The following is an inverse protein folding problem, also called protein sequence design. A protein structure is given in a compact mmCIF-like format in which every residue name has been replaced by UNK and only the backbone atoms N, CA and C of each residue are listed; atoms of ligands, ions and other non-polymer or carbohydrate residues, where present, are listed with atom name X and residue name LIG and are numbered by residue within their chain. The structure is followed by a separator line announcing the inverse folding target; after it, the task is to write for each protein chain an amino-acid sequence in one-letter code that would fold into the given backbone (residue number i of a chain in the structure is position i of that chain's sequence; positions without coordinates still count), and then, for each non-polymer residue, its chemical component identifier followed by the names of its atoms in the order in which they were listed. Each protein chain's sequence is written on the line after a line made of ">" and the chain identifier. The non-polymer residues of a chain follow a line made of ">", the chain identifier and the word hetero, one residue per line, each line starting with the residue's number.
data_IF_660006252964
#
_entry.id   IF_660006252964
#
_cell.length_a   1.000
_cell.length_b   1.000
_cell.length_c   1.000
_cell.angle_alpha   90.00
_cell.angle_beta   90.00
_cell.angle_gamma   90.00
#
_symmetry.space_group_name_H-M   'P 1'
#
loop_
_entity.id
_entity.type
_entity.pdbx_description
1 polymer ?
#
# COMPACT_ATOMS: atom_id res chain seq x y z
N UNK A 1 14.54 -3.83 0.52
CA UNK A 1 13.52 -4.20 -0.41
C UNK A 1 12.27 -3.49 -0.63
N UNK A 2 11.89 -2.56 -1.04
CA UNK A 2 10.84 -1.74 -0.95
C UNK A 2 9.88 -2.10 -2.06
N UNK A 3 8.37 -1.97 -1.41
CA UNK A 3 7.19 -2.48 -2.46
C UNK A 3 6.34 -1.34 -2.71
N UNK A 4 6.30 -0.87 -3.40
CA UNK A 4 5.42 0.69 -4.33
C UNK A 4 4.32 0.03 -4.95
N UNK A 5 3.22 -0.19 -4.78
CA UNK A 5 2.07 -0.10 -5.14
C UNK A 5 1.04 0.69 -5.00
N UNK A 6 -0.05 0.93 -5.37
CA UNK A 6 -1.39 1.64 -5.53
C UNK A 6 -2.41 0.24 -4.62
N UNK A 7 -2.78 1.45 -3.20
CA UNK A 7 -3.89 0.39 -2.04
C UNK A 7 -2.82 -0.31 -1.14
N UNK A 8 -4.08 -0.76 -0.76
CA UNK A 8 -3.36 -2.01 -0.03
C UNK A 8 -4.34 -3.53 -0.14
N UNK A 9 -3.87 -4.21 0.43
CA UNK A 9 -4.53 -5.87 0.74
C UNK A 9 -6.41 -5.46 1.07
N UNK A 10 -6.64 -4.24 1.85
CA UNK A 10 -8.24 -4.05 2.09
C UNK A 10 -8.84 -3.76 1.23
N UNK A 11 -8.36 -3.47 -0.06
CA UNK A 11 -8.90 -2.78 -1.16
C UNK A 11 -9.54 -4.06 -2.16
N UNK A 12 -10.50 -4.41 -1.90
CA UNK A 12 -10.95 -5.49 -2.55
C UNK A 12 -11.48 -4.69 -4.03
N UNK A 13 -11.03 -4.70 -5.19
CA UNK A 13 -11.61 -3.50 -6.26
C UNK A 13 -13.34 -4.06 -6.59
N UNK A 14 -13.89 -4.69 -6.35
CA UNK A 14 -15.24 -4.69 -6.30
C UNK A 14 -15.85 -4.18 -5.47
N UNK A 15 -15.70 -3.41 -4.18
CA UNK A 15 -15.84 -2.49 -3.36
C UNK A 15 -15.94 -1.42 -3.07
N UNK A 16 -14.79 -1.10 -4.25
CA UNK A 16 -13.63 -0.01 -3.74
C UNK A 16 -14.77 1.12 -3.79
N UNK A 17 -15.58 1.64 -4.20
CA UNK A 17 -16.33 2.54 -4.39
C UNK A 17 -17.10 2.90 -3.23
N UNK A 18 -17.70 1.77 -2.39
CA UNK A 18 -18.64 1.57 -1.99
C UNK A 18 -17.86 1.89 -0.54
N UNK A 19 -16.91 0.78 -0.27
CA UNK A 19 -15.97 1.26 0.92
C UNK A 19 -15.13 2.71 1.29
N UNK A 20 -15.12 3.36 0.24
CA UNK A 20 -14.47 4.49 -0.41
C UNK A 20 -15.49 5.34 0.31
N UNK A 21 -16.99 5.72 -0.14
CA UNK A 21 -17.61 6.70 0.17
C UNK A 21 -18.63 6.60 1.46
N UNK A 22 -18.57 4.99 1.95
CA UNK A 22 -18.80 4.85 3.39
C UNK A 22 -17.95 5.34 4.35
N UNK A 23 -16.69 5.30 4.14
CA UNK A 23 -15.44 5.53 5.21
C UNK A 23 -15.46 7.21 5.10
N UNK A 24 -15.61 7.75 3.94
CA UNK A 24 -15.52 9.17 3.96
C UNK A 24 -16.47 9.47 4.64
N UNK A 25 -17.99 9.15 4.55
CA UNK A 25 -19.20 9.48 5.10
C UNK A 25 -19.19 8.99 7.15
N UNK A 26 -18.12 8.04 7.02
CA UNK A 26 -18.08 7.74 8.82
C UNK A 26 -17.00 8.88 9.15
N UNK A 27 -16.28 9.15 8.07
CA UNK A 27 -15.07 10.22 8.40
C UNK A 27 -15.87 11.42 9.01
N UNK A 28 -17.01 11.77 8.23
CA UNK A 28 -17.38 13.31 8.51
C UNK A 28 -18.24 13.40 9.28
N UNK A 29 -19.12 12.04 10.28
CA UNK A 29 -19.35 11.89 11.48
C UNK A 29 -18.09 11.91 12.38
N UNK A 30 -17.06 11.19 12.49
CA UNK A 30 -16.09 10.92 13.15
C UNK A 30 -15.22 12.70 13.66
N UNK A 31 -15.14 13.15 12.64
CA UNK A 31 -14.43 14.52 12.52
C UNK A 31 -15.14 15.71 12.94
N UNK A 32 -16.81 15.87 12.44
CA UNK A 32 -17.42 16.41 13.10
C UNK A 32 -17.45 16.69 15.18
N UNK A 33 -17.44 15.43 15.25
CA UNK A 33 -17.73 14.74 16.76
C UNK A 33 -16.75 14.36 17.49
N UNK A 34 -15.35 14.86 17.16
CA UNK A 34 -14.11 15.33 17.30
C UNK A 34 -13.61 16.29 18.31
N UNK A 35 -13.42 16.33 19.51
CA UNK A 35 -12.43 17.09 20.15
C UNK A 35 -11.63 17.60 19.56
N UNK A 36 -11.40 19.11 19.63
CA UNK A 36 -10.08 20.09 19.48
C UNK A 36 -8.85 19.26 20.46
N UNK A 37 -8.72 18.52 21.39
CA UNK A 37 -7.33 17.89 21.67
C UNK A 37 -7.38 16.46 21.27
N UNK A 38 -8.29 15.86 20.92
CA UNK A 38 -8.21 14.26 19.84
C UNK A 38 -7.20 14.45 18.97
N UNK A 39 -6.53 13.36 19.00
CA UNK A 39 -5.39 13.07 18.18
C UNK A 39 -5.50 11.87 17.45
N UNK A 40 -5.44 11.92 16.51
CA UNK A 40 -5.20 10.42 15.48
C UNK A 40 -3.91 9.80 15.79
N UNK A 41 -3.93 8.97 16.50
CA UNK A 41 -2.52 8.42 17.39
C UNK A 41 -2.91 6.94 17.46
N UNK A 42 -1.85 5.91 17.37
CA UNK A 42 -2.39 4.55 17.88
C UNK A 42 -2.97 4.65 19.47
N UNK A 43 -3.51 3.56 19.37
CA UNK A 43 -4.61 3.37 20.71
C UNK A 43 -5.55 4.94 21.03
N UNK A 44 -5.77 5.81 19.99
CA UNK A 44 -6.43 6.88 20.18
C UNK A 44 -7.94 6.65 20.55
N UNK A 45 -8.38 7.58 21.45
CA UNK A 45 -9.83 6.93 21.15
C UNK A 45 -10.48 7.29 19.86
N UNK A 46 -10.13 8.28 19.49
CA UNK A 46 -10.53 8.82 17.88
C UNK A 46 -10.43 7.79 16.78
N UNK A 47 -9.19 6.61 17.13
CA UNK A 47 -8.89 5.43 16.35
C UNK A 47 -10.04 4.28 16.94
N UNK A 48 -10.49 4.33 18.41
CA UNK A 48 -11.34 3.42 18.72
C UNK A 48 -12.99 3.52 18.37
N UNK A 49 -13.10 4.97 18.50
CA UNK A 49 -14.59 5.62 17.86
C UNK A 49 -14.61 4.75 16.53
N UNK A 50 -13.45 5.45 15.43
CA UNK A 50 -13.73 4.23 14.19
C UNK A 50 -13.78 3.19 13.86
N UNK A 51 -12.87 2.09 14.49
CA UNK A 51 -13.19 1.58 14.60
C UNK A 51 -14.63 0.20 14.94
N UNK A 52 -15.41 1.19 15.99
CA UNK A 52 -16.48 0.84 16.26
C UNK A 52 -17.79 1.22 15.14
N UNK A 53 -17.87 2.58 14.60
CA UNK A 53 -18.34 2.98 13.03
C UNK A 53 -17.80 1.91 12.30
N UNK A 54 -16.72 1.36 11.97
CA UNK A 54 -16.51 0.45 11.25
C UNK A 54 -17.34 -1.03 11.40
N UNK A 55 -17.34 -1.39 12.45
CA UNK A 55 -17.96 -2.57 12.82
C UNK A 55 -19.67 -2.73 12.74
N UNK A 56 -20.31 -0.95 13.13
CA UNK A 56 -21.27 -1.37 12.91
C UNK A 56 -21.90 -0.98 11.55
N UNK A 57 -20.60 -0.72 10.69
CA UNK A 57 -21.38 -0.40 9.17
C UNK A 57 -20.79 -2.06 8.42
N UNK A 58 -20.60 -3.16 9.01
CA UNK A 58 -19.93 -3.71 8.61
C UNK A 58 -18.21 -4.06 7.72
N UNK A 59 -17.94 -3.03 8.15
CA UNK A 59 -16.48 -2.70 7.08
C UNK A 59 -15.73 -3.71 7.26
N UNK A 60 -15.62 -4.15 8.67
CA UNK A 60 -14.49 -5.15 8.99
C UNK A 60 -14.79 -6.61 8.65
N UNK A 61 -14.08 -6.98 8.34
CA UNK A 61 -14.72 -9.05 7.94
C UNK A 61 -14.60 -9.44 9.68
N UNK A 62 -14.92 -10.02 10.17
CA UNK A 62 -14.91 -10.77 11.77
C UNK A 62 -14.49 -11.13 11.86
N UNK A 63 -13.09 -11.97 11.81
CA UNK A 63 -12.92 -13.36 11.89
C UNK A 63 -11.26 -13.53 12.68
N UNK A 64 -10.83 -12.43 12.99
CA UNK A 64 -10.30 -11.72 14.41
C UNK A 64 -10.24 -10.64 15.32
N UNK A 65 -11.57 -10.97 16.55
CA UNK A 65 -11.94 -10.44 17.54
C UNK A 65 -10.86 -10.33 18.78
N UNK A 66 -8.77 -10.08 17.77
CA UNK A 66 -8.33 -10.35 19.20
C UNK A 66 -8.40 -8.86 19.91
N UNK A 67 -8.08 -9.01 20.89
CA UNK A 67 -8.60 -7.43 22.09
C UNK A 67 -7.58 -6.62 22.05
N UNK A 68 -6.21 -6.67 21.12
CA UNK A 68 -5.36 -5.71 21.45
C UNK A 68 -4.66 -5.85 19.93
N UNK A 69 -5.39 -5.80 18.78
CA UNK A 69 -5.08 -5.48 17.63
C UNK A 69 -5.70 -4.35 16.79
N UNK A 70 -6.87 -3.62 17.11
CA UNK A 70 -8.00 -2.86 17.06
C UNK A 70 -7.68 -1.84 16.12
N UNK A 71 -6.79 -1.07 16.91
CA UNK A 71 -6.29 0.17 16.36
C UNK A 71 -5.51 0.02 15.21
N UNK A 72 -4.57 -1.37 14.75
CA UNK A 72 -4.01 -1.54 13.11
C UNK A 72 -5.30 -1.61 11.98
N UNK A 73 -6.34 -1.81 12.92
CA UNK A 73 -7.38 -2.36 11.59
C UNK A 73 -7.56 -0.82 11.42
N UNK A 74 -8.18 -0.05 12.33
CA UNK A 74 -8.71 1.28 12.23
C UNK A 74 -7.56 2.26 10.91
N UNK A 75 -6.19 1.68 11.25
CA UNK A 75 -5.43 2.55 10.57
C UNK A 75 -5.33 1.88 8.88
N UNK A 76 -5.23 0.66 8.75
CA UNK A 76 -5.10 -0.31 7.32
C UNK A 76 -6.35 0.42 6.62
N UNK A 77 -7.53 0.43 6.95
CA UNK A 77 -8.14 0.56 5.98
C UNK A 77 -8.87 2.12 6.02
N UNK A 78 -8.45 2.93 6.71
CA UNK A 78 -7.97 4.50 6.47
C UNK A 78 -7.06 5.12 5.96
N UNK A 79 -5.84 3.81 5.29
CA UNK A 79 -4.59 4.49 4.70
C UNK A 79 -4.80 4.58 3.46
N UNK A 80 -5.97 3.81 2.72
CA UNK A 80 -5.81 3.89 1.18
C UNK A 80 -6.29 5.92 1.09
N UNK A 81 -7.38 6.15 1.88
CA UNK A 81 -7.99 7.17 1.83
C UNK A 81 -6.55 8.48 1.81
N UNK A 82 -5.90 8.28 2.76
CA UNK A 82 -5.51 9.27 3.13
C UNK A 82 -3.71 9.02 1.89
N UNK A 83 -3.76 8.06 1.48
CA UNK A 83 -2.79 7.62 0.25
C UNK A 83 -3.24 8.45 -1.26
N UNK A 84 -4.36 8.59 -1.39
CA UNK A 84 -5.00 9.33 -2.16
C UNK A 84 -5.56 10.55 -2.35
N UNK A 85 -5.53 10.71 -0.67
CA UNK A 85 -5.38 12.49 -0.14
C UNK A 85 -6.76 12.77 -0.13
N UNK A 86 -7.43 12.08 0.16
CA UNK A 86 -8.81 12.57 0.82
C UNK A 86 -9.66 13.00 1.72
N UNK A 87 -8.92 11.85 2.65
CA UNK A 87 -8.66 12.83 4.19
C UNK A 87 -7.48 13.54 4.91
N UNK A 88 -6.94 14.32 5.76
CA UNK A 88 -6.25 14.66 6.66
C UNK A 88 -6.49 13.79 7.61
N UNK A 89 -5.75 12.74 8.21
CA UNK A 89 -6.35 11.98 9.72
C UNK A 89 -5.87 12.96 10.43
N UNK A 90 -4.67 13.69 11.04
CA UNK A 90 -4.27 14.06 11.98
C UNK A 90 -4.61 15.70 12.03
N UNK A 91 -5.12 16.34 10.68
CA UNK A 91 -6.13 17.50 10.98
C UNK A 91 -7.53 17.09 10.74
N UNK A 92 -7.99 16.35 10.96
CA UNK A 92 -9.61 15.77 11.25
C UNK A 92 -10.08 16.54 10.30
N UNK A 93 -10.01 16.59 8.61
CA UNK A 93 -10.90 17.08 7.34
C UNK A 93 -10.93 15.67 6.52
N UNK A 94 -11.62 15.63 5.69
CA UNK A 94 -12.19 15.22 4.82
C UNK A 94 -11.77 16.31 3.75
N UNK A 95 -10.75 16.37 2.62
CA UNK A 95 -10.25 17.02 1.72
C UNK A 95 -10.85 17.62 0.85
N UNK A 96 -11.31 18.60 -0.23
CA UNK A 96 -11.46 18.93 -1.33
C UNK A 96 -11.29 17.87 -1.92
N UNK A 97 -10.94 16.86 -2.63
CA UNK A 97 -11.09 15.85 -3.11
C UNK A 97 -12.02 14.80 -2.63
N UNK A 98 -11.66 14.56 -1.22
CA UNK A 98 -13.00 13.22 -0.79
C UNK A 98 -13.99 14.45 -0.89
N UNK A 99 -14.90 15.19 -0.62
CA UNK A 99 -15.96 16.13 -1.32
C UNK A 99 -16.29 15.75 -2.93
N UNK A 100 -15.08 15.89 -3.35
CA UNK A 100 -15.55 15.58 -5.07
C UNK A 100 -15.55 14.18 -5.61
N UNK A 101 -14.76 13.31 -4.53
CA UNK A 101 -15.43 11.70 -4.78
C UNK A 101 -16.87 11.62 -4.03
N UNK A 102 -17.51 12.02 -3.06
CA UNK A 102 -18.55 12.38 -2.35
C UNK A 102 -19.68 12.68 -3.59
N UNK A 103 -19.31 13.60 -4.14
CA UNK A 103 -20.49 14.34 -4.71
C UNK A 103 -20.52 13.54 -6.42
N UNK A 104 -19.45 13.16 -6.58
CA UNK A 104 -19.25 12.20 -8.15
C UNK A 104 -20.27 11.09 -7.86
N UNK A 105 -20.17 10.27 -6.74
CA UNK A 105 -20.44 9.15 -6.02
C UNK A 105 -22.33 9.39 -6.20
N UNK A 106 -22.87 10.54 -5.60
CA UNK A 106 -23.64 11.05 -5.69
C UNK A 106 -24.69 11.29 -6.89
N UNK A 107 -23.92 11.86 -7.60
CA UNK A 107 -24.12 12.11 -8.47
C UNK A 107 -24.18 11.26 -10.12
N UNK A 108 -23.80 9.72 -9.70
CA UNK A 108 -23.90 8.41 -10.23
C UNK A 108 -22.75 8.87 -11.36
N UNK A 109 -21.98 9.35 -11.41
CA UNK A 109 -21.12 9.93 -12.38
C UNK A 109 -20.17 9.35 -13.66
N UNK A 110 -20.26 7.33 -12.31
CA UNK A 110 -19.86 6.44 -13.53
C UNK A 110 -20.61 6.15 -14.60
N UNK A 111 -21.94 7.01 -14.97
CA UNK A 111 -22.55 6.72 -16.11
C UNK A 111 -21.99 7.89 -16.91
N UNK A 112 -21.30 8.61 -16.25
CA UNK A 112 -21.18 9.77 -18.01
C UNK A 112 -19.25 9.93 -17.96
N UNK A 113 -19.31 9.34 -19.06
CA UNK A 113 -18.09 9.77 -19.55
C UNK A 113 -17.57 10.95 -20.19
N UNK A 114 -16.19 11.18 -19.95
CA UNK A 114 -15.86 12.12 -20.31
C UNK A 114 -14.81 12.37 -21.53
N UNK A 115 -15.64 13.48 -22.19
CA UNK A 115 -15.29 13.48 -23.86
C UNK A 115 -13.81 13.53 -24.39
N UNK A 116 -12.65 13.73 -23.34
CA UNK A 116 -11.47 13.28 -24.34
C UNK A 116 -10.61 12.32 -24.03
N UNK A 117 -10.98 11.00 -22.94
CA UNK A 117 -11.12 10.17 -23.11
C UNK A 117 -11.54 9.24 -22.75
N UNK A 118 -12.86 9.20 -22.99
CA UNK A 118 -14.01 8.25 -23.35
C UNK A 118 -13.77 7.51 -22.20
N UNK A 119 -13.51 7.35 -20.82
CA UNK A 119 -13.56 7.04 -19.31
C UNK A 119 -14.58 7.84 -18.63
N UNK A 120 -15.32 6.93 -17.87
CA UNK A 120 -16.17 7.54 -16.98
C UNK A 120 -15.43 8.58 -15.77
N UNK A 121 -16.27 9.45 -15.36
CA UNK A 121 -15.77 10.77 -14.44
C UNK A 121 -14.82 10.06 -13.19
N UNK A 122 -15.84 8.50 -12.60
CA UNK A 122 -14.75 8.40 -11.34
C UNK A 122 -13.44 7.68 -11.96
N UNK A 123 -13.43 6.91 -12.96
CA UNK A 123 -12.23 6.58 -13.81
C UNK A 123 -11.65 7.16 -13.46
N UNK A 124 -11.72 8.59 -14.21
CA UNK A 124 -10.93 9.70 -14.45
C UNK A 124 -10.27 10.75 -12.90
N UNK A 125 -11.60 10.72 -12.19
CA UNK A 125 -11.01 11.28 -11.19
C UNK A 125 -10.18 9.91 -10.26
N UNK A 126 -10.09 8.82 -10.22
CA UNK A 126 -8.96 7.93 -9.67
C UNK A 126 -7.70 8.11 -10.51
N UNK A 127 -7.78 8.10 -11.92
CA UNK A 127 -6.04 8.45 -12.68
C UNK A 127 -6.05 9.88 -12.01
N UNK A 128 -6.49 11.15 -11.99
CA UNK A 128 -5.99 12.44 -11.14
C UNK A 128 -5.62 12.24 -10.36
N UNK A 129 -6.52 11.57 -9.33
CA UNK A 129 -5.69 11.02 -7.94
C UNK A 129 -4.24 10.44 -7.81
N UNK A 130 -4.34 9.07 -8.44
CA UNK A 130 -3.08 8.26 -8.65
C UNK A 130 -2.07 9.24 -9.01
N UNK A 131 -2.31 10.18 -10.13
CA UNK A 131 -1.20 11.40 -10.41
C UNK A 131 -0.70 11.84 -8.93
N UNK A 132 -1.48 11.92 -8.31
CA UNK A 132 -0.91 12.58 -6.64
C UNK A 132 -0.88 12.09 -5.62
N UNK A 133 -0.40 10.48 -5.95
CA UNK A 133 -0.47 9.89 -4.65
C UNK A 133 0.51 9.90 -3.68
N UNK A 134 0.00 9.68 -2.61
CA UNK A 134 1.48 10.79 -1.95
C UNK A 134 2.24 9.72 -1.15
N UNK A 135 1.76 8.61 -0.75
CA UNK A 135 2.46 7.43 -0.43
C UNK A 135 4.36 7.07 -0.91
N UNK A 136 3.75 7.35 -2.88
CA UNK A 136 4.93 6.56 -3.69
C UNK A 136 5.02 7.92 -4.69
N UNK A 137 5.37 8.77 -4.88
CA UNK A 137 5.60 9.79 -6.04
C UNK A 137 6.06 9.64 -7.02
N UNK A 138 5.28 9.85 -8.21
CA UNK A 138 5.45 9.56 -9.59
C UNK A 138 5.19 8.01 -9.87
N UNK A 139 4.70 7.32 -8.82
CA UNK A 139 4.76 5.62 -9.41
C UNK A 139 4.06 5.45 -10.35
N UNK A 140 3.00 6.48 -10.75
CA UNK A 140 2.24 5.87 -12.10
C UNK A 140 2.60 6.48 -13.71
N UNK A 141 4.00 7.51 -13.30
CA UNK A 141 4.47 7.53 -14.23
C UNK A 141 5.54 6.49 -15.01
N UNK A 142 6.08 6.13 -13.90
CA UNK A 142 7.37 5.68 -13.34
C UNK A 142 6.97 3.85 -14.17
N UNK A 143 5.17 3.42 -13.80
CA UNK A 143 4.28 1.66 -14.55
C UNK A 143 4.41 2.72 -15.69
N UNK A 144 3.91 3.57 -16.45
CA UNK A 144 3.42 4.21 -17.52
C UNK A 144 4.78 4.26 -18.55
N UNK A 145 6.17 4.53 -17.93
CA UNK A 145 7.35 4.59 -18.97
C UNK A 145 7.82 3.37 -18.85
N UNK A 146 7.60 2.06 -18.35
CA UNK A 146 7.14 0.62 -18.29
C UNK A 146 6.78 0.28 -19.11
N UNK A 147 5.16 0.43 -19.46
CA UNK A 147 4.29 0.44 -20.20
C UNK A 147 4.78 0.80 -21.32
N UNK A 148 5.39 1.94 -21.69
CA UNK A 148 5.75 2.37 -22.84
C UNK A 148 6.62 1.53 -23.54
N UNK A 149 8.44 1.28 -22.49
CA UNK A 149 9.02 0.50 -22.77
C UNK A 149 8.73 -1.19 -23.80
N UNK A 150 7.77 -1.52 -23.37
CA UNK A 150 7.17 -2.70 -23.63
C UNK A 150 6.09 -2.53 -24.80
N UNK A 151 5.96 -1.38 -25.51
CA UNK A 151 4.89 -1.39 -26.27
C UNK A 151 3.54 -1.38 -26.44
N UNK A 152 3.36 -0.88 -25.06
CA UNK A 152 2.10 -0.36 -24.54
C UNK A 152 0.95 -2.08 -23.91
N UNK A 153 1.84 -2.67 -24.13
CA UNK A 153 1.49 -3.71 -23.30
C UNK A 153 2.46 -4.73 -22.07
N UNK A 154 1.93 -5.38 -20.91
CA UNK A 154 2.78 -6.13 -19.88
C UNK A 154 2.18 -7.26 -19.80
N UNK A 155 2.73 -8.28 -20.29
CA UNK A 155 2.61 -9.50 -19.18
C UNK A 155 2.56 -9.66 -17.88
N UNK A 156 1.72 -10.72 -17.53
CA UNK A 156 1.38 -10.58 -16.07
C UNK A 156 2.69 -10.80 -15.13
N UNK A 157 3.41 -11.57 -15.58
CA UNK A 157 4.98 -11.34 -14.98
C UNK A 157 5.88 -10.28 -14.93
N UNK A 158 5.63 -9.17 -15.85
CA UNK A 158 6.37 -8.04 -15.93
C UNK A 158 5.34 -7.15 -14.47
N UNK A 159 3.99 -7.14 -14.83
CA UNK A 159 3.01 -6.63 -14.61
C UNK A 159 3.28 -6.55 -12.75
N UNK A 160 3.75 -7.90 -12.19
CA UNK A 160 3.61 -8.00 -11.16
C UNK A 160 4.99 -8.05 -10.56
N UNK A 161 6.03 -7.43 -11.30
CA UNK A 161 7.37 -7.07 -10.84
C UNK A 161 7.31 -5.40 -10.78
N UNK A 162 6.31 -4.50 -11.39
CA UNK A 162 6.21 -3.30 -11.24
C UNK A 162 6.24 -2.69 -9.60
N UNK A 163 5.51 -3.09 -8.76
CA UNK A 163 6.19 -3.13 -6.79
C UNK A 163 7.54 -3.12 -6.68
N UNK A 164 8.19 -3.78 -7.27
CA UNK A 164 9.49 -3.21 -7.33
C UNK A 164 10.91 -2.12 -8.07
N UNK A 165 9.88 -1.08 -8.48
CA UNK A 165 10.13 -0.36 -9.34
C UNK A 165 11.39 0.32 -8.88
N UNK A 166 10.85 0.90 -7.56
CA UNK A 166 11.41 1.92 -6.34
C UNK A 166 13.37 1.15 -5.62
N UNK A 167 12.74 -0.15 -6.30
CA UNK A 167 14.64 -0.65 -5.82
C UNK A 167 15.49 -0.52 -6.85
N UNK A 168 15.20 0.33 -7.86
CA UNK A 168 16.59 0.48 -8.71
C UNK A 168 16.57 1.34 -8.98
N UNK A 169 17.98 2.30 -9.59
CA UNK A 169 18.64 3.84 -8.86
C UNK A 169 17.32 4.30 -10.07
N UNK A 170 16.79 4.12 -11.45
CA UNK A 170 15.63 4.50 -12.13
C UNK A 170 14.78 3.69 -12.88
N UNK A 171 13.92 4.18 -13.42
CA UNK A 171 13.18 3.16 -14.09
C UNK A 171 13.88 2.29 -15.34
N UNK A 172 15.08 3.16 -16.37
CA UNK A 172 15.51 2.94 -17.48
C UNK A 172 16.14 1.40 -16.70
N UNK A 173 16.73 1.78 -15.27
CA UNK A 173 17.57 0.60 -14.49
C UNK A 173 17.14 -0.72 -14.71
N UNK A 174 15.52 -0.35 -14.26
CA UNK A 174 14.11 -1.41 -14.05
C UNK A 174 13.90 -1.95 -14.79
N UNK A 175 13.49 -1.24 -16.43
CA UNK A 175 13.15 -2.11 -17.58
C UNK A 175 14.34 -2.41 -18.05
N UNK A 176 16.01 -2.58 -18.12
CA UNK A 176 17.17 -2.58 -18.32
C UNK A 176 16.93 -4.54 -17.46
N UNK A 177 16.91 -4.67 -16.04
CA UNK A 177 16.76 -5.73 -15.63
C UNK A 177 16.00 -6.49 -15.76
N UNK A 178 14.84 -6.36 -16.02
CA UNK A 178 13.55 -7.00 -16.33
C UNK A 178 13.75 -7.67 -17.89
N UNK A 179 14.51 -6.69 -18.98
CA UNK A 179 14.61 -7.77 -20.44
C UNK A 179 16.22 -8.34 -20.00
N UNK A 180 17.04 -7.71 -19.01
CA UNK A 180 18.13 -8.83 -19.20
C UNK A 180 17.40 -10.02 -18.36
N UNK A 181 16.53 -10.37 -17.71
CA UNK A 181 15.90 -11.58 -16.70
C UNK A 181 16.68 -11.73 -15.33
N UNK A 182 17.23 -10.30 -15.27
CA UNK A 182 18.62 -9.84 -13.67
C UNK A 182 17.86 -9.56 -13.21
N UNK A 183 16.56 -9.28 -12.58
CA UNK A 183 15.74 -8.68 -11.51
C UNK A 183 15.70 -9.01 -10.35
N UNK A 184 15.26 -10.29 -10.27
CA UNK A 184 15.51 -10.99 -8.35
C UNK A 184 17.22 -10.60 -8.57
N UNK A 185 18.16 -11.02 -9.08
CA UNK A 185 19.53 -11.19 -8.44
C UNK A 185 20.14 -9.38 -8.26
N UNK A 186 19.46 -8.71 -8.80
CA UNK A 186 19.75 -7.16 -8.71
C UNK A 186 19.33 -6.77 -7.61
N UNK A 187 17.76 -7.35 -7.00
CA UNK A 187 16.94 -6.87 -6.01
C UNK A 187 17.65 -7.27 -4.50
N UNK A 188 17.93 -8.81 -4.70
CA UNK A 188 18.57 -9.57 -3.64
C UNK A 188 19.93 -8.98 -3.39
N UNK A 189 21.10 -8.81 -4.03
CA UNK A 189 22.06 -8.78 -3.84
C UNK A 189 22.30 -6.94 -3.15
N UNK A 190 21.48 -6.11 -3.54
CA UNK A 190 21.26 -4.91 -2.70
C UNK A 190 20.87 -5.31 -1.56
N UNK A 191 20.55 -6.48 -1.51
CA UNK A 191 19.94 -6.89 0.51
C UNK A 191 21.18 -7.84 1.52
N UNK A 192 21.51 -6.68 2.55
CA UNK A 192 22.32 -7.22 3.54
C UNK A 192 22.48 -8.42 3.95
N UNK A 193 21.02 -9.20 4.55
CA UNK A 193 20.93 -10.24 4.69
C UNK A 193 21.17 -11.11 3.43
N UNK A 194 21.26 -11.12 1.78
CA UNK A 194 21.65 -11.59 0.97
C UNK A 194 23.03 -12.02 0.75
N UNK A 195 23.66 -10.79 1.33
CA UNK A 195 25.07 -11.30 0.72
C UNK A 195 25.54 -11.77 2.49
N UNK A 196 24.99 -12.12 3.17
CA UNK A 196 25.12 -13.16 4.62
C UNK A 196 24.42 -14.48 4.52
N UNK A 197 23.92 -15.03 3.29
CA UNK A 197 23.46 -16.01 2.44
C UNK A 197 24.32 -16.65 1.52
N UNK A 198 24.84 -15.87 0.62
CA UNK A 198 26.56 -16.06 -0.31
C UNK A 198 27.14 -16.54 1.06
N UNK A 199 28.14 -15.51 1.94
CA UNK A 199 28.83 -15.96 2.80
C UNK A 199 28.02 -17.17 3.60
N UNK A 200 27.23 -17.51 4.21
CA UNK A 200 26.31 -18.36 4.46
C UNK A 200 26.83 -19.53 3.43
N UNK A 201 26.28 -20.04 2.60
CA UNK A 201 26.22 -21.05 1.50
C UNK A 201 27.95 -21.60 1.15
N UNK A 202 28.84 -20.14 1.19
CA UNK A 202 30.76 -20.40 1.25
C UNK A 202 30.85 -20.98 2.39
N UNK A 203 30.70 -20.78 3.54
CA UNK A 203 30.91 -21.31 4.81
C UNK A 203 30.28 -22.69 5.20
N UNK A 204 29.21 -23.07 4.57
CA UNK A 204 29.00 -24.29 4.19
C UNK A 204 29.84 -25.52 3.40
N UNK A 205 30.09 -24.54 2.17
CA UNK A 205 30.92 -25.49 1.86
C UNK A 205 32.44 -25.69 2.36
N UNK A 206 32.96 -24.96 2.89
CA UNK A 206 34.40 -24.83 3.59
C UNK A 206 34.41 -25.18 4.67
N UNK A 207 33.10 -25.97 5.25
CA UNK A 207 33.43 -26.67 6.68
C UNK A 207 33.58 -25.49 7.74
N UNK A 208 33.40 -23.74 7.30
CA UNK A 208 33.60 -22.70 8.34
C UNK A 208 32.24 -22.24 8.86
N UNK A 209 31.42 -22.88 9.19
CA UNK A 209 30.31 -22.14 9.92
C UNK A 209 30.34 -21.07 11.16
N UNK A 210 30.07 -20.22 10.47
CA UNK A 210 30.17 -18.85 11.73
C UNK A 210 28.50 -18.99 12.35
N UNK A 211 28.68 -18.90 13.58
CA UNK A 211 27.37 -18.98 14.24
C UNK A 211 26.74 -17.86 14.52
N UNK A 212 27.29 -16.70 14.12
CA UNK A 212 26.39 -15.34 14.21
C UNK A 212 24.94 -14.99 12.80
N UNK A 213 25.44 -16.38 12.44
CA UNK A 213 24.32 -16.20 11.02
C UNK A 213 22.75 -16.73 11.82
N UNK A 214 22.96 -17.42 13.39
CA UNK A 214 21.45 -17.90 13.69
C UNK A 214 21.29 -16.70 14.59
N UNK A 215 21.68 -15.58 15.18
CA UNK A 215 21.44 -14.13 15.49
C UNK A 215 20.44 -13.70 15.30
N UNK A 216 19.23 -13.75 16.19
CA UNK A 216 18.07 -12.87 16.13
C UNK A 216 18.02 -11.50 16.83
N UNK A 217 17.10 -10.78 16.26
CA UNK A 217 17.34 -8.93 17.27
C UNK A 217 16.78 -9.27 18.47
N UNK A 218 16.64 -10.70 18.89
CA UNK A 218 15.88 -11.10 20.70
C UNK A 218 17.22 -12.15 20.80
N UNK A 219 18.41 -11.82 20.15
CA UNK A 219 19.13 -12.71 21.16
C UNK A 219 19.34 -14.03 20.52
N UNK A 220 20.36 -15.11 20.75
CA UNK A 220 20.52 -16.30 20.45
C UNK A 220 19.31 -17.49 20.96
N UNK A 221 18.71 -17.33 20.03
CA UNK A 221 17.73 -18.56 20.22
C UNK A 221 18.37 -19.81 19.76
N UNK A 222 19.04 -20.42 20.63
CA UNK A 222 19.33 -21.96 20.64
C UNK A 222 19.52 -22.39 18.78
N UNK A 223 20.78 -22.50 18.26
CA UNK A 223 20.89 -23.60 17.49
C UNK A 223 19.83 -24.97 17.47
N UNK A 224 19.24 -25.86 16.49
CA UNK A 224 18.76 -26.72 16.54
C UNK A 224 19.60 -28.17 17.74
N UNK A 225 19.53 -28.06 18.89
CA UNK A 225 20.44 -29.75 19.13
C UNK A 225 19.75 -31.04 18.57
N UNK A 226 21.05 -31.05 17.17
CA UNK A 226 20.28 -32.51 16.87
C UNK A 226 21.03 -33.35 18.17
N UNK A 227 19.91 -34.38 18.59
CA UNK A 227 20.07 -35.55 19.06
C UNK A 227 20.74 -36.74 18.51
#
# INVERSE_FOLDING_TARGET
>A
MTYDYFGNTSLRVKNLLYNFESQLLLFEELFHNADEAETWANDSNLQLQYLELLEQHNLLESKNKTTHLGTKDARVKSAPLEDYNLIKRKDKIITTQGYELLSLIKNQSYKIDNEFLQIDLISLFFLKVTLNFSKSPFLLQKYLEVFRAFGGSLSLEIFMLLPLINNFENTADFIRQIKNKTIFKSVLQQNANYLQLDNFLNDLQNNSLNTSYFKTAKGEKNCPKYH
#
